data_IF_311643749063
#
_entry.id   IF_311643749063
#
_cell.length_a   1.000
_cell.length_b   1.000
_cell.length_c   1.000
_cell.angle_alpha   90.00
_cell.angle_beta   90.00
_cell.angle_gamma   90.00
#
_symmetry.space_group_name_H-M   'P 1'
#
loop_
_entity.id
_entity.type
_entity.pdbx_description
1 polymer ?
#
# COMPACT_ATOMS: atom_id res chain seq x y z
N UNK A 1 1.54 -20.84 2.67
CA UNK A 1 0.96 -21.58 3.71
C UNK A 1 2.27 -22.43 4.77
N UNK A 2 3.26 -22.83 3.96
CA UNK A 2 4.88 -23.11 4.34
C UNK A 2 4.72 -22.61 5.40
N UNK A 3 5.43 -20.92 5.04
CA UNK A 3 6.16 -19.82 5.90
C UNK A 3 5.12 -19.25 6.87
N UNK A 4 3.89 -19.67 7.41
CA UNK A 4 2.82 -19.47 8.04
C UNK A 4 3.04 -20.62 9.38
N UNK A 5 2.43 -21.27 8.99
CA UNK A 5 2.39 -22.50 9.37
C UNK A 5 4.25 -22.96 10.40
N UNK A 6 5.40 -22.29 9.97
CA UNK A 6 6.70 -23.17 10.40
C UNK A 6 6.59 -21.75 11.78
N UNK A 7 6.22 -20.48 10.99
CA UNK A 7 6.08 -19.76 12.12
C UNK A 7 5.51 -19.54 13.58
N UNK A 8 4.47 -20.18 13.10
CA UNK A 8 3.48 -21.30 14.39
C UNK A 8 4.39 -22.02 15.21
N UNK A 9 5.03 -22.24 14.68
CA UNK A 9 5.74 -23.76 15.44
C UNK A 9 7.14 -23.20 16.96
N UNK A 10 7.65 -21.94 16.84
CA UNK A 10 8.59 -21.20 16.95
C UNK A 10 8.30 -20.15 17.81
N UNK A 11 6.66 -20.34 18.10
CA UNK A 11 6.51 -19.27 18.86
C UNK A 11 7.10 -18.33 19.94
N UNK A 12 8.37 -18.84 21.03
CA UNK A 12 8.83 -18.35 22.15
C UNK A 12 9.75 -17.62 21.19
N UNK A 13 10.88 -17.86 20.25
CA UNK A 13 11.91 -17.46 19.79
C UNK A 13 11.58 -16.10 19.53
N UNK A 14 10.48 -16.25 18.71
CA UNK A 14 9.67 -14.98 17.53
C UNK A 14 8.78 -13.86 18.29
N UNK A 15 8.30 -14.56 19.86
CA UNK A 15 7.96 -13.53 20.63
C UNK A 15 8.85 -12.60 21.30
N UNK A 16 10.17 -13.46 21.93
CA UNK A 16 11.16 -12.81 22.25
C UNK A 16 11.62 -11.74 21.45
N UNK A 17 12.27 -12.03 19.99
CA UNK A 17 12.66 -11.26 18.96
C UNK A 17 11.79 -9.80 18.73
N UNK A 18 10.25 -10.24 18.78
CA UNK A 18 9.18 -9.29 18.37
C UNK A 18 9.07 -8.24 19.35
N UNK A 19 9.43 -8.91 20.64
CA UNK A 19 9.25 -7.83 22.07
C UNK A 19 10.47 -6.78 22.11
N UNK A 20 11.67 -7.23 21.90
CA UNK A 20 12.87 -6.68 21.71
C UNK A 20 13.09 -5.80 20.37
N UNK A 21 12.60 -5.61 19.29
CA UNK A 21 12.40 -5.11 18.42
C UNK A 21 10.90 -4.37 18.05
N UNK A 22 9.68 -4.45 19.36
CA UNK A 22 8.88 -3.98 18.85
C UNK A 22 8.67 -2.58 18.37
N UNK A 23 9.36 -1.59 18.44
CA UNK A 23 9.54 -0.07 18.45
C UNK A 23 10.36 -0.42 16.57
N UNK A 24 10.36 -1.08 16.18
CA UNK A 24 11.25 -1.30 14.37
C UNK A 24 10.03 -1.88 13.75
N UNK A 25 9.27 -3.10 14.43
CA UNK A 25 8.14 -3.42 13.94
C UNK A 25 6.66 -2.39 13.47
N UNK A 26 6.56 -1.44 14.68
CA UNK A 26 5.54 -0.65 14.56
C UNK A 26 5.89 0.67 13.43
N UNK A 27 7.47 1.11 13.62
CA UNK A 27 8.06 1.45 12.27
C UNK A 27 7.70 1.08 11.38
N UNK A 28 8.11 -0.34 11.03
CA UNK A 28 7.98 -1.07 9.74
C UNK A 28 6.12 -0.67 9.55
N UNK A 29 5.56 -0.86 10.29
CA UNK A 29 3.82 -1.30 9.59
C UNK A 29 3.85 0.32 9.54
N UNK A 30 3.96 1.16 10.60
CA UNK A 30 3.81 3.20 9.76
C UNK A 30 4.33 3.09 8.42
N UNK A 31 5.32 2.47 8.22
CA UNK A 31 6.27 2.87 6.57
C UNK A 31 5.24 2.00 5.72
N UNK A 32 4.92 0.89 5.82
CA UNK A 32 3.83 0.01 4.52
C UNK A 32 2.87 0.66 4.81
N UNK A 33 1.89 0.77 5.60
CA UNK A 33 0.63 1.62 5.31
C UNK A 33 0.62 3.19 4.70
N UNK A 34 1.92 4.04 4.77
CA UNK A 34 2.33 5.62 4.15
C UNK A 34 2.58 5.10 2.30
N UNK A 35 3.43 4.09 2.50
CA UNK A 35 3.75 4.11 0.99
C UNK A 35 3.28 2.63 0.09
N UNK A 36 2.53 2.33 0.57
CA UNK A 36 1.57 0.79 0.36
C UNK A 36 0.27 0.81 0.88
N UNK A 37 -0.31 2.17 0.47
CA UNK A 37 -1.73 1.92 1.38
C UNK A 37 -1.96 0.97 1.32
N UNK A 38 -2.24 0.38 -0.50
CA UNK A 38 -3.64 -0.65 -1.07
C UNK A 38 -3.31 -1.70 -0.88
N UNK A 39 -2.06 -2.11 -0.61
CA UNK A 39 -1.29 -3.65 -0.13
C UNK A 39 -1.54 -3.62 1.00
N UNK A 40 -1.52 -2.59 1.69
CA UNK A 40 -1.58 -2.81 3.13
C UNK A 40 -3.12 -3.06 3.62
N UNK A 41 -3.64 -2.37 2.88
CA UNK A 41 -5.18 -2.95 2.98
C UNK A 41 -6.05 -4.08 2.78
N UNK A 42 -5.35 -4.82 1.45
CA UNK A 42 -5.42 -6.13 1.19
C UNK A 42 -4.55 -6.70 2.21
N UNK A 43 -3.87 -6.98 2.47
CA UNK A 43 -2.93 -7.29 3.99
C UNK A 43 -3.49 -7.54 5.12
N UNK A 44 -4.00 -6.30 5.75
CA UNK A 44 -5.04 -6.20 6.52
C UNK A 44 -6.51 -7.22 6.86
N UNK A 45 -6.75 -7.25 5.63
CA UNK A 45 -7.98 -7.96 5.08
C UNK A 45 -7.86 -9.44 5.15
N UNK A 46 -6.70 -10.14 4.55
CA UNK A 46 -6.73 -11.04 4.43
C UNK A 46 -5.73 -11.58 5.93
N UNK A 47 -5.37 -10.88 6.90
CA UNK A 47 -5.21 -10.92 8.15
C UNK A 47 -6.59 -11.08 9.31
N UNK A 48 -7.28 -10.07 8.86
CA UNK A 48 -8.53 -10.39 9.34
C UNK A 48 -9.30 -11.99 8.93
N UNK A 49 -9.37 -12.00 7.96
CA UNK A 49 -9.73 -13.02 7.22
C UNK A 49 -9.12 -14.83 8.05
N UNK A 50 -7.86 -14.85 8.48
CA UNK A 50 -6.45 -15.70 9.03
C UNK A 50 -7.38 -15.67 10.48
N UNK A 51 -7.01 -14.78 11.07
CA UNK A 51 -7.62 -14.45 12.50
C UNK A 51 -9.10 -15.21 12.73
N UNK A 52 -10.26 -14.69 11.89
CA UNK A 52 -12.04 -14.87 11.87
C UNK A 52 -12.14 -16.46 11.75
N UNK A 53 -11.37 -16.92 10.58
CA UNK A 53 -11.73 -18.37 10.27
C UNK A 53 -10.78 -19.57 10.15
N UNK A 54 -9.59 -18.52 10.45
CA UNK A 54 -8.39 -19.98 10.80
C UNK A 54 -8.36 -20.56 12.32
N UNK A 55 -8.33 -19.19 12.81
CA UNK A 55 -8.15 -19.48 14.34
C UNK A 55 -6.81 -18.97 14.52
N UNK A 56 -5.79 -18.44 13.51
CA UNK A 56 -4.89 -18.10 14.00
C UNK A 56 -4.03 -17.01 14.83
N UNK A 57 -3.31 -16.64 15.12
CA UNK A 57 -2.77 -15.60 16.09
C UNK A 57 -2.31 -14.53 15.01
N UNK A 58 -2.59 -13.39 14.53
CA UNK A 58 -1.80 -12.41 13.85
C UNK A 58 -1.46 -11.18 14.41
N UNK A 59 -0.12 -11.30 15.25
CA UNK A 59 0.41 -10.11 15.69
C UNK A 59 0.54 -8.68 14.38
N UNK A 60 1.11 -7.96 15.07
CA UNK A 60 1.86 -6.75 13.70
C UNK A 60 2.93 -7.17 12.97
N UNK A 61 3.67 -8.35 13.18
CA UNK A 61 4.61 -8.74 12.68
C UNK A 61 4.67 -9.51 11.65
N UNK A 62 3.65 -10.10 11.48
CA UNK A 62 2.90 -11.41 10.91
C UNK A 62 2.16 -10.11 9.84
N UNK A 63 0.91 -9.29 10.22
CA UNK A 63 0.73 -8.65 9.34
C UNK A 63 1.59 -7.96 8.18
N UNK A 64 2.74 -7.24 9.05
CA UNK A 64 3.91 -6.63 7.83
C UNK A 64 4.51 -7.66 7.06
N UNK A 65 4.45 -9.09 7.41
CA UNK A 65 4.80 -10.06 6.66
C UNK A 65 3.97 -10.59 5.11
N UNK A 66 2.40 -10.38 6.02
CA UNK A 66 1.50 -10.52 4.65
C UNK A 66 1.66 -9.21 3.82
N UNK A 67 1.39 -8.05 4.36
CA UNK A 67 1.51 -7.04 3.34
C UNK A 67 2.85 -7.05 2.53
N UNK A 68 3.73 -7.47 3.10
CA UNK A 68 5.52 -7.32 1.82
C UNK A 68 4.94 -8.53 0.65
N UNK A 69 4.67 -10.21 1.14
CA UNK A 69 3.95 -10.70 0.46
C UNK A 69 2.83 -10.36 -0.55
N UNK A 70 2.05 -9.53 -0.14
CA UNK A 70 1.25 -8.28 -1.37
C UNK A 70 1.86 -7.66 -2.40
N UNK A 71 2.72 -7.09 -2.05
CA UNK A 71 3.35 -5.88 -2.15
C UNK A 71 4.17 -6.81 -3.76
N UNK A 72 4.63 -7.91 -3.48
CA UNK A 72 5.57 -8.75 -3.88
C UNK A 72 4.50 -9.71 -4.93
N UNK A 73 3.58 -10.02 -4.82
CA UNK A 73 2.71 -10.65 -5.21
C UNK A 73 2.08 -9.86 -6.72
N UNK A 74 2.18 -8.25 -6.32
CA UNK A 74 1.42 -7.50 -7.37
C UNK A 74 2.53 -6.99 -8.17
N UNK A 75 3.79 -6.69 -7.66
CA UNK A 75 4.86 -6.62 -8.78
C UNK A 75 5.41 -7.76 -9.60
N UNK A 76 4.95 -9.35 -9.57
CA UNK A 76 5.12 -10.46 -10.14
C UNK A 76 4.61 -10.72 -10.58
N UNK A 77 2.67 -10.39 -10.67
CA UNK A 77 1.70 -10.88 -11.20
C UNK A 77 1.69 -11.02 -12.54
N UNK A 78 2.25 -10.44 -13.24
CA UNK A 78 2.19 -10.15 -14.82
C UNK A 78 1.44 -9.83 -15.28
N UNK A 79 0.05 -9.54 -14.36
CA UNK A 79 -1.15 -8.72 -14.76
C UNK A 79 -0.78 -7.53 -15.27
N UNK A 80 -2.05 -7.18 -16.11
CA UNK A 80 -2.14 -5.47 -16.60
C UNK A 80 -2.71 -4.68 -15.69
N UNK A 81 -2.42 -4.51 -14.70
CA UNK A 81 -3.41 -3.43 -13.58
C UNK A 81 -3.74 -2.03 -13.98
N UNK A 82 -4.77 -2.00 -13.69
CA UNK A 82 -5.32 -0.74 -13.55
C UNK A 82 -5.53 -0.27 -11.94
N UNK A 83 -4.97 0.93 -11.88
CA UNK A 83 -4.85 1.97 -10.88
C UNK A 83 -5.13 2.94 -10.52
N UNK A 84 -5.85 3.58 -10.02
CA UNK A 84 -6.23 5.12 -9.49
C UNK A 84 -5.59 5.15 -8.44
N UNK A 85 -5.12 6.72 -8.50
CA UNK A 85 -4.01 6.99 -7.75
C UNK A 85 -5.06 8.31 -6.81
N UNK A 86 -5.42 8.40 -5.59
CA UNK A 86 -5.71 9.86 -5.26
C UNK A 86 -4.72 10.30 -4.53
N UNK A 87 -4.63 12.04 -4.96
CA UNK A 87 -3.87 12.68 -4.14
C UNK A 87 -4.83 13.86 -3.53
N UNK A 88 -4.61 14.05 -2.23
CA UNK A 88 -5.05 15.09 -1.40
C UNK A 88 -4.72 15.78 -0.67
N UNK A 89 -4.81 17.30 0.06
CA UNK A 89 -4.14 18.07 0.51
C UNK A 89 -4.47 17.47 2.21
N UNK A 90 -3.85 16.87 3.18
CA UNK A 90 -4.07 16.37 4.68
C UNK A 90 -2.94 15.55 4.84
N UNK A 91 -3.17 14.96 5.94
CA UNK A 91 -2.65 13.81 6.38
C UNK A 91 -2.99 12.42 6.54
N UNK A 92 -4.40 12.60 6.09
CA UNK A 92 -5.17 11.04 5.52
C UNK A 92 -6.07 11.14 4.84
N UNK A 93 -6.32 12.26 3.96
CA UNK A 93 -7.92 12.28 3.47
C UNK A 93 -7.60 11.63 1.82
N UNK A 94 -6.72 11.47 1.70
CA UNK A 94 -6.78 10.79 0.15
C UNK A 94 -6.60 9.66 0.73
N UNK A 95 -6.29 9.04 1.77
CA UNK A 95 -6.09 7.18 1.89
C UNK A 95 -7.68 6.77 2.73
N UNK A 96 -8.10 8.22 3.35
CA UNK A 96 -9.70 7.66 3.77
C UNK A 96 -10.83 7.56 2.59
N UNK A 97 -10.39 8.26 1.56
CA UNK A 97 -11.51 8.33 0.32
C UNK A 97 -10.74 7.02 -0.71
N UNK A 98 -9.75 6.79 -0.47
CA UNK A 98 -9.56 5.48 -1.34
C UNK A 98 -10.14 4.10 -0.20
N UNK A 99 -9.47 4.03 1.05
CA UNK A 99 -10.63 3.00 1.98
C UNK A 99 -11.51 2.81 1.27
N UNK A 100 -12.74 4.11 1.91
CA UNK A 100 -14.21 3.99 1.68
C UNK A 100 -14.60 3.91 0.16
N UNK A 101 -13.91 3.97 -0.62
CA UNK A 101 -14.02 3.46 -2.16
C UNK A 101 -13.48 2.19 -2.60
N UNK A 102 -12.91 1.83 -2.28
CA UNK A 102 -12.18 0.04 -2.24
C UNK A 102 -13.48 -0.43 -1.26
N UNK A 103 -13.61 0.08 -0.51
CA UNK A 103 -14.38 -1.15 0.77
C UNK A 103 -16.01 -0.82 -0.34
N UNK A 104 -16.65 0.17 -0.53
CA UNK A 104 -17.74 0.68 -1.44
C UNK A 104 -17.63 -0.25 -3.08
N UNK A 105 -17.01 -0.25 -3.57
CA UNK A 105 -16.71 -0.88 -4.69
C UNK A 105 -16.13 -2.65 -4.58
N UNK A 106 -16.16 -3.19 -3.39
CA UNK A 106 -15.08 -4.56 -3.05
C UNK A 106 -13.88 -4.70 -3.62
N UNK A 107 -12.87 -3.91 -4.12
CA UNK A 107 -12.50 -3.86 -4.96
C UNK A 107 -11.12 -3.00 -4.19
N UNK A 108 -10.00 -3.24 -4.97
CA UNK A 108 -8.50 -2.56 -4.46
C UNK A 108 -7.66 -1.71 -5.27
N UNK A 109 -8.49 -1.11 -6.13
CA UNK A 109 -8.25 -0.50 -7.45
C UNK A 109 -7.78 1.10 -7.02
N UNK A 110 -8.00 1.83 -5.99
CA UNK A 110 -7.40 2.84 -5.27
C UNK A 110 -6.49 2.91 -4.26
N UNK A 111 -5.46 3.91 -4.81
CA UNK A 111 -4.38 4.14 -3.97
C UNK A 111 -4.61 5.54 -3.66
N UNK A 112 -3.42 5.81 -2.68
CA UNK A 112 -3.74 6.78 -1.94
C UNK A 112 -2.40 7.52 -1.76
N UNK A 113 -2.39 9.01 -1.39
CA UNK A 113 -0.55 9.75 -1.62
C UNK A 113 -1.66 10.98 -0.50
N UNK A 114 -1.50 11.16 0.42
CA UNK A 114 -1.95 11.95 1.73
C UNK A 114 -0.57 12.97 0.97
N UNK A 115 -1.13 14.32 0.85
CA UNK A 115 0.06 15.40 0.43
C UNK A 115 -0.83 16.96 2.20
N UNK A 116 0.48 16.72 2.99
CA UNK A 116 0.76 17.08 4.07
C UNK A 116 0.91 18.87 3.37
N UNK A 117 0.86 19.77 4.07
CA UNK A 117 0.83 21.33 3.48
C UNK A 117 2.38 21.60 3.25
N UNK A 118 3.49 21.03 3.95
CA UNK A 118 4.76 21.35 3.77
C UNK A 118 5.24 20.64 2.64
N UNK A 119 4.73 19.70 2.03
CA UNK A 119 5.20 18.97 0.87
C UNK A 119 4.89 19.73 -0.75
N UNK A 120 6.01 19.69 -1.39
CA UNK A 120 5.90 19.81 -2.96
C UNK A 120 5.12 19.28 -3.41
N UNK A 121 5.05 19.66 -5.09
CA UNK A 121 4.19 18.79 -5.62
C UNK A 121 5.32 18.34 -6.38
N UNK A 122 6.76 18.45 -6.62
CA UNK A 122 8.08 17.66 -7.11
C UNK A 122 7.91 16.31 -6.20
N UNK A 123 7.92 16.79 -5.17
CA UNK A 123 8.14 15.64 -4.32
C UNK A 123 7.24 14.43 -4.14
N UNK A 124 5.70 14.80 -4.31
CA UNK A 124 4.81 13.99 -4.69
C UNK A 124 4.90 13.15 -6.35
N UNK A 125 5.28 13.86 -7.33
CA UNK A 125 5.24 13.49 -8.96
C UNK A 125 6.56 12.44 -8.49
N UNK A 126 7.97 13.18 -7.67
CA UNK A 126 8.86 11.49 -7.63
C UNK A 126 8.36 10.31 -7.00
N UNK A 127 7.68 10.38 -5.67
CA UNK A 127 7.03 9.04 -5.43
C UNK A 127 5.91 8.79 -6.67
N UNK A 128 4.90 9.00 -7.40
CA UNK A 128 4.71 8.47 -8.21
C UNK A 128 5.37 7.87 -8.59
N UNK A 129 6.55 8.34 -9.92
CA UNK A 129 7.25 8.39 -10.97
C UNK A 129 7.78 6.69 -9.75
N UNK A 130 8.33 6.73 -8.63
CA UNK A 130 8.62 5.32 -7.94
C UNK A 130 7.78 4.41 -7.87
N UNK A 131 6.59 4.94 -7.46
CA UNK A 131 5.29 3.82 -7.75
C UNK A 131 5.74 3.53 -9.21
N UNK A 132 5.23 3.83 -10.11
CA UNK A 132 5.18 3.10 -11.53
C UNK A 132 6.73 2.51 -11.86
N UNK A 133 7.68 2.92 -11.92
CA UNK A 133 8.66 2.10 -11.76
C UNK A 133 8.54 1.04 -10.70
N UNK A 134 8.19 1.00 -9.61
CA UNK A 134 7.97 -0.25 -8.84
C UNK A 134 7.26 -1.33 -9.14
N UNK A 135 5.90 -1.06 -9.47
CA UNK A 135 4.87 -1.67 -10.02
C UNK A 135 5.20 -2.37 -11.34
N UNK A 136 5.73 -1.66 -12.26
CA UNK A 136 6.33 -2.33 -13.61
C UNK A 136 5.26 -2.42 -14.44
N UNK A 137 4.21 -3.07 -14.28
CA UNK A 137 3.42 -3.45 -15.42
C UNK A 137 1.44 -2.94 -14.87
N UNK A 138 1.44 -1.34 -15.01
CA UNK A 138 0.63 -0.69 -15.16
C UNK A 138 -0.27 0.00 -16.41
N UNK A 139 -0.83 -0.89 -16.77
CA UNK A 139 -2.00 -0.62 -18.60
C UNK A 139 -2.35 0.76 -18.23
N UNK A 140 -3.23 1.49 -17.18
CA UNK A 140 -3.67 2.32 -17.19
C UNK A 140 -3.83 3.12 -15.58
N UNK A 141 -3.04 4.16 -15.36
CA UNK A 141 -2.89 4.60 -13.71
C UNK A 141 -3.87 5.92 -13.99
N UNK A 142 -4.69 6.27 -13.37
CA UNK A 142 -5.54 7.13 -12.92
C UNK A 142 -5.47 8.47 -12.13
N UNK A 143 -5.46 9.27 -12.22
CA UNK A 143 -4.71 9.94 -11.35
C UNK A 143 -5.96 10.98 -10.84
N UNK A 144 -6.41 11.04 -9.66
CA UNK A 144 -7.41 12.12 -8.84
C UNK A 144 -7.10 13.08 -8.28
N UNK A 145 -7.15 14.53 -8.31
CA UNK A 145 -6.73 15.18 -7.80
C UNK A 145 -7.35 16.41 -7.10
N UNK A 146 -7.41 16.21 -5.81
CA UNK A 146 -8.26 17.07 -5.19
C UNK A 146 -8.50 19.17 -5.44
N UNK A 147 -7.19 19.21 -6.24
CA UNK A 147 -6.97 20.41 -6.35
C UNK A 147 -7.12 20.92 -7.88
N UNK A 148 -6.97 22.19 -8.65
CA UNK A 148 -6.57 21.99 -9.87
C UNK A 148 -4.65 22.11 -9.88
N UNK A 149 -4.38 23.02 -8.77
CA UNK A 149 -2.98 22.88 -8.83
C UNK A 149 -2.00 21.82 -8.74
N UNK A 150 -2.54 20.64 -8.63
CA UNK A 150 -2.41 19.48 -8.41
C UNK A 150 -2.11 18.80 -9.90
N UNK A 151 -2.87 19.52 -10.90
CA UNK A 151 -2.92 19.16 -12.63
C UNK A 151 -1.21 19.27 -12.97
N UNK A 152 -0.41 19.91 -12.31
CA UNK A 152 0.95 19.99 -12.78
C UNK A 152 1.72 18.81 -12.65
N UNK A 153 1.41 18.11 -12.08
CA UNK A 153 1.96 16.79 -11.63
C UNK A 153 2.34 15.85 -13.02
N UNK A 154 1.29 15.75 -13.78
CA UNK A 154 1.15 15.23 -15.15
C UNK A 154 2.23 15.67 -15.99
N UNK A 155 2.71 16.68 -15.24
CA UNK A 155 3.69 16.96 -16.79
C UNK A 155 5.22 16.53 -16.34
N UNK A 156 5.41 15.82 -14.71
CA UNK A 156 6.54 15.68 -14.45
C UNK A 156 6.39 13.84 -14.55
N UNK A 157 5.65 13.76 -14.94
CA UNK A 157 5.39 12.15 -15.00
C UNK A 157 6.19 11.32 -16.17
N UNK A 158 6.40 9.76 -15.87
CA UNK A 158 7.22 9.50 -16.87
C UNK A 158 5.79 8.37 -17.43
N UNK A 159 5.75 8.86 -18.50
CA UNK A 159 4.16 7.89 -19.36
C UNK A 159 4.98 6.74 -20.29
N UNK A 160 6.01 6.37 -20.37
CA UNK A 160 6.64 5.29 -20.99
C UNK A 160 6.22 3.86 -20.69
N UNK A 161 5.67 3.60 -19.57
CA UNK A 161 5.81 2.43 -18.86
C UNK A 161 3.97 2.44 -18.66
N UNK A 162 3.33 3.31 -18.71
CA UNK A 162 1.43 3.77 -18.33
C UNK A 162 0.52 4.21 -19.45
N UNK A 163 -0.13 4.21 -19.37
CA UNK A 163 -1.18 5.04 -20.40
C UNK A 163 -2.04 6.11 -18.76
N UNK A 164 -1.43 7.49 -18.65
CA UNK A 164 -1.79 7.71 -17.63
C UNK A 164 -3.23 8.58 -18.16
N UNK A 165 -4.16 8.75 -17.19
CA UNK A 165 -5.48 9.52 -17.46
C UNK A 165 -5.50 10.60 -16.12
N UNK A 166 -5.91 11.77 -15.75
CA UNK A 166 -6.54 12.65 -14.89
C UNK A 166 -8.07 12.94 -14.95
#
# INVERSE_FOLDING_TARGET
ATYISEFSKNTYLTNNWINENYDEVKNLKKYLKLEFHREYEIGQDVSHYLKNNMNQDIDDFVECIICICMIKYFVHSGEDLTIAIIIAHGYSTASSIAEASNRMLNSYIFDAIDMPLDVDVQAITRKINDYIAYVGNISKLYLLVDMGSLEEIYQGLDTSNADIAL
#
